data_IF_616869136030
#
_entry.id   IF_616869136030
#
_cell.length_a   1.000
_cell.length_b   1.000
_cell.length_c   1.000
_cell.angle_alpha   90.00
_cell.angle_beta   90.00
_cell.angle_gamma   90.00
#
_symmetry.space_group_name_H-M   'P 1'
#
loop_
_entity.id
_entity.type
_entity.pdbx_description
1 polymer ?
#
# COMPACT_ATOMS: atom_id res chain seq x y z
N UNK A 1 -29.54 22.68 -30.01
CA UNK A 1 -28.62 23.13 -30.86
C UNK A 1 -27.28 22.22 -30.21
N UNK A 2 -26.68 21.42 -31.55
CA UNK A 2 -25.26 20.99 -31.39
C UNK A 2 -24.16 21.90 -31.64
N UNK A 3 -23.10 21.94 -30.59
CA UNK A 3 -22.24 22.21 -31.00
C UNK A 3 -21.11 21.61 -31.86
N UNK A 4 -20.86 22.40 -33.34
CA UNK A 4 -19.83 21.86 -33.89
C UNK A 4 -18.69 22.34 -33.31
N UNK A 5 -17.73 21.60 -33.48
CA UNK A 5 -16.34 22.08 -33.21
C UNK A 5 -15.46 21.81 -34.43
N UNK A 6 -14.70 22.86 -35.12
CA UNK A 6 -13.91 23.18 -36.55
C UNK A 6 -12.44 23.22 -36.12
N UNK A 7 -11.13 22.26 -36.87
CA UNK A 7 -10.17 22.28 -36.07
C UNK A 7 -9.43 22.03 -37.23
N UNK A 8 -8.12 22.13 -37.45
CA UNK A 8 -6.88 22.69 -38.28
C UNK A 8 -5.38 22.75 -37.01
N UNK A 9 -4.77 21.76 -37.84
CA UNK A 9 -3.42 21.55 -37.34
C UNK A 9 -1.84 21.94 -37.79
N UNK A 10 -1.15 22.21 -37.10
CA UNK A 10 0.44 21.90 -37.50
C UNK A 10 1.55 20.68 -36.54
N UNK A 11 2.47 20.45 -36.96
CA UNK A 11 3.62 19.25 -36.71
C UNK A 11 4.55 19.59 -36.12
N UNK A 12 4.48 19.41 -34.60
CA UNK A 12 6.55 19.71 -34.16
C UNK A 12 6.47 18.35 -33.32
N UNK A 13 7.28 17.35 -34.12
CA UNK A 13 8.17 16.25 -33.20
C UNK A 13 9.16 17.32 -31.96
N UNK A 14 8.47 16.62 -31.30
CA UNK A 14 9.60 16.43 -29.69
C UNK A 14 10.20 15.40 -29.39
N UNK A 15 11.57 15.45 -29.53
CA UNK A 15 12.98 14.22 -28.98
C UNK A 15 12.39 14.16 -27.33
N UNK A 16 11.75 13.84 -26.97
CA UNK A 16 11.92 13.31 -25.57
C UNK A 16 12.08 12.30 -24.89
N UNK A 17 13.71 12.08 -25.85
CA UNK A 17 14.32 11.29 -24.68
C UNK A 17 14.63 10.69 -23.51
N UNK A 18 14.03 11.26 -22.31
CA UNK A 18 13.84 11.61 -21.24
C UNK A 18 14.76 10.53 -20.04
N UNK A 19 14.07 9.03 -20.65
CA UNK A 19 13.66 7.80 -19.06
C UNK A 19 15.47 7.39 -19.73
N UNK A 20 16.20 7.75 -20.48
CA UNK A 20 17.51 6.74 -20.71
C UNK A 20 18.56 7.37 -20.14
N UNK A 21 18.55 8.42 -19.15
CA UNK A 21 20.14 9.56 -19.46
C UNK A 21 19.79 10.67 -18.05
N UNK A 22 19.52 9.93 -16.90
CA UNK A 22 19.74 10.62 -16.01
C UNK A 22 19.06 9.80 -14.62
N UNK A 23 19.68 10.24 -13.35
CA UNK A 23 19.23 9.25 -12.37
C UNK A 23 17.81 9.68 -12.32
N UNK A 24 17.25 8.26 -11.89
CA UNK A 24 15.87 7.74 -12.11
C UNK A 24 15.09 8.73 -10.95
N UNK A 25 14.13 9.73 -11.91
CA UNK A 25 12.93 10.64 -11.16
C UNK A 25 12.29 9.70 -10.20
N UNK A 26 11.84 10.53 -9.29
CA UNK A 26 10.53 10.04 -8.36
C UNK A 26 9.27 9.66 -8.97
N UNK A 27 8.63 8.70 -8.64
CA UNK A 27 7.33 8.55 -9.24
C UNK A 27 6.50 9.97 -9.22
N UNK A 28 6.95 10.60 -8.56
CA UNK A 28 5.95 12.19 -8.21
C UNK A 28 6.34 13.14 -9.16
N UNK A 29 7.99 13.22 -9.20
CA UNK A 29 8.41 14.09 -9.89
C UNK A 29 8.18 13.73 -11.79
N UNK A 30 7.37 12.89 -11.82
CA UNK A 30 7.58 11.99 -13.26
C UNK A 30 5.99 12.87 -13.81
N UNK A 31 5.58 12.28 -12.91
CA UNK A 31 3.88 12.56 -13.03
C UNK A 31 3.94 14.26 -13.01
N UNK A 32 4.60 14.71 -12.38
CA UNK A 32 4.56 16.52 -12.97
C UNK A 32 5.31 16.99 -13.45
N UNK A 33 6.47 16.05 -14.32
CA UNK A 33 7.24 16.46 -15.47
C UNK A 33 5.73 16.09 -16.64
N UNK A 34 5.40 15.39 -16.82
CA UNK A 34 4.39 14.66 -17.21
C UNK A 34 3.06 15.88 -18.01
N UNK A 35 2.69 16.29 -16.68
CA UNK A 35 1.32 17.03 -16.49
C UNK A 35 1.77 18.81 -17.28
N UNK A 36 3.41 18.87 -17.06
CA UNK A 36 4.05 20.03 -17.70
C UNK A 36 4.04 20.36 -19.10
N UNK A 37 4.47 19.23 -19.63
CA UNK A 37 5.03 18.62 -21.30
C UNK A 37 3.44 18.52 -21.46
N UNK A 38 2.66 17.86 -21.42
CA UNK A 38 1.48 17.67 -21.97
C UNK A 38 0.92 19.42 -21.71
N UNK A 39 0.58 19.93 -21.11
CA UNK A 39 0.05 21.62 -20.68
C UNK A 39 1.04 22.76 -21.86
N UNK A 40 2.32 22.31 -21.83
CA UNK A 40 3.49 22.83 -23.03
C UNK A 40 3.11 22.72 -24.38
N UNK A 41 2.78 21.25 -24.59
CA UNK A 41 2.55 20.91 -25.95
C UNK A 41 1.12 20.93 -26.35
N UNK A 42 0.35 22.31 -26.57
CA UNK A 42 -0.58 22.53 -27.19
C UNK A 42 -1.15 22.31 -28.27
N UNK A 43 -0.92 20.94 -29.00
CA UNK A 43 -1.60 20.84 -29.92
C UNK A 43 -2.72 19.48 -30.20
N UNK A 44 -3.58 20.59 -29.27
CA UNK A 44 -5.35 19.71 -29.28
C UNK A 44 -6.20 20.50 -30.38
N UNK A 45 -5.64 19.88 -31.38
CA UNK A 45 -6.44 20.51 -32.77
C UNK A 45 -6.94 19.36 -33.65
N UNK A 46 -8.53 18.63 -33.34
CA UNK A 46 -8.71 17.99 -34.54
C UNK A 46 -8.68 18.11 -35.76
N UNK A 47 -8.42 16.87 -36.49
CA UNK A 47 -7.99 17.25 -38.18
C UNK A 47 -9.41 15.99 -38.46
N UNK A 48 -10.17 16.68 -39.54
CA UNK A 48 -10.97 15.82 -40.65
C UNK A 48 -10.24 14.94 -41.38
N UNK A 49 -9.85 13.86 -41.32
CA UNK A 49 -9.26 12.93 -42.26
C UNK A 49 -8.87 11.92 -41.38
N UNK A 50 -8.86 10.73 -41.48
CA UNK A 50 -8.51 9.52 -40.97
C UNK A 50 -6.53 9.98 -40.18
N UNK A 51 -6.65 10.43 -39.28
CA UNK A 51 -5.33 10.23 -38.80
C UNK A 51 -5.33 9.13 -37.64
N UNK A 52 -4.25 8.19 -38.01
CA UNK A 52 -4.05 6.68 -36.96
C UNK A 52 -3.65 6.66 -35.77
N UNK A 53 -2.49 7.93 -35.67
CA UNK A 53 -1.69 7.84 -34.29
C UNK A 53 -1.80 9.81 -33.96
N UNK A 54 -1.72 9.52 -32.39
CA UNK A 54 -1.90 11.01 -31.32
C UNK A 54 -0.71 10.60 -30.77
N UNK A 55 0.34 11.54 -30.70
CA UNK A 55 1.73 12.16 -29.76
C UNK A 55 1.43 12.13 -28.29
N UNK A 56 0.41 12.78 -28.07
CA UNK A 56 -0.42 12.88 -26.66
C UNK A 56 -1.74 13.21 -26.95
N UNK A 57 -2.43 13.41 -25.42
CA UNK A 57 -3.60 13.38 -25.32
C UNK A 57 -4.02 14.34 -23.81
N UNK A 58 -4.70 15.72 -23.87
CA UNK A 58 -4.66 16.06 -22.60
C UNK A 58 -6.07 16.77 -22.61
N UNK A 59 -7.75 16.29 -21.23
CA UNK A 59 -7.81 16.70 -21.48
C UNK A 59 -8.24 18.07 -20.06
N UNK A 60 -9.04 19.46 -20.20
CA UNK A 60 -9.03 20.13 -19.00
C UNK A 60 -10.41 19.99 -18.41
N UNK A 61 -10.18 20.37 -17.28
CA UNK A 61 -11.82 20.65 -16.77
C UNK A 61 -12.34 22.19 -17.21
N UNK A 62 -13.40 22.66 -16.81
CA UNK A 62 -14.34 24.09 -17.30
C UNK A 62 -12.88 25.18 -17.03
N UNK A 63 -12.31 25.27 -15.88
CA UNK A 63 -11.11 26.01 -15.17
C UNK A 63 -10.02 25.81 -16.36
N UNK A 64 -9.84 25.11 -16.83
CA UNK A 64 -8.69 25.10 -18.08
C UNK A 64 -7.62 24.46 -17.47
N UNK A 65 -7.71 23.74 -16.17
CA UNK A 65 -7.20 22.56 -15.81
C UNK A 65 -7.46 21.29 -16.00
N UNK A 66 -5.62 20.73 -16.48
CA UNK A 66 -5.36 19.74 -17.04
C UNK A 66 -5.91 18.66 -16.30
N UNK A 67 -6.89 17.83 -16.47
CA UNK A 67 -7.28 16.36 -15.48
C UNK A 67 -6.86 15.08 -16.30
N UNK A 68 -6.59 14.94 -17.39
CA UNK A 68 -6.45 13.70 -17.92
C UNK A 68 -5.00 14.34 -18.78
N UNK A 69 -3.84 13.50 -18.85
CA UNK A 69 -3.33 13.35 -19.67
C UNK A 69 -2.62 11.93 -20.45
N UNK A 70 -2.21 11.61 -21.53
CA UNK A 70 -1.63 10.35 -22.03
C UNK A 70 -0.54 11.22 -23.22
N UNK A 71 0.38 10.29 -23.04
CA UNK A 71 2.51 10.80 -23.51
C UNK A 71 3.02 9.74 -24.21
N UNK A 72 2.12 9.15 -24.96
CA UNK A 72 3.53 7.90 -25.53
C UNK A 72 4.44 8.85 -26.31
N UNK A 73 5.89 8.06 -25.99
CA UNK A 73 7.37 8.38 -26.93
C UNK A 73 7.70 7.22 -28.13
N UNK A 74 8.67 7.76 -28.50
CA UNK A 74 8.98 7.19 -30.21
C UNK A 74 9.08 5.75 -29.79
N UNK A 75 9.44 5.23 -28.87
CA UNK A 75 9.35 3.46 -28.41
C UNK A 75 8.37 3.20 -28.44
N UNK A 76 7.10 3.54 -28.02
CA UNK A 76 5.88 2.96 -27.94
C UNK A 76 5.58 2.78 -26.15
N UNK A 77 6.72 3.59 -25.39
CA UNK A 77 6.43 3.95 -24.12
C UNK A 77 5.63 4.94 -23.48
N UNK A 78 4.18 4.74 -22.61
CA UNK A 78 3.46 5.54 -22.86
C UNK A 78 3.27 5.96 -21.10
N UNK A 79 2.77 7.56 -21.16
CA UNK A 79 1.94 7.68 -19.77
C UNK A 79 0.48 7.79 -19.66
N UNK A 80 -0.09 7.61 -18.71
CA UNK A 80 -1.55 7.95 -18.51
C UNK A 80 -1.51 8.46 -17.06
N UNK A 81 -1.89 9.93 -17.21
CA UNK A 81 -2.18 10.24 -15.71
C UNK A 81 -3.39 10.91 -15.57
N UNK A 82 -4.26 11.05 -14.24
CA UNK A 82 -5.08 11.84 -13.82
C UNK A 82 -4.64 12.27 -12.60
N UNK A 83 -5.40 13.74 -12.69
CA UNK A 83 -4.80 14.54 -11.41
C UNK A 83 -6.12 15.54 -10.95
N UNK A 84 -6.27 16.13 -9.90
CA UNK A 84 -7.54 16.39 -9.42
C UNK A 84 -7.64 18.16 -10.26
N UNK A 85 -8.54 18.86 -10.13
CA UNK A 85 -8.37 20.01 -10.54
C UNK A 85 -7.22 21.06 -10.05
N UNK A 86 -6.81 20.59 -9.02
CA UNK A 86 -5.79 21.82 -8.24
C UNK A 86 -4.09 21.20 -8.68
N UNK A 87 -4.40 20.18 -9.94
CA UNK A 87 -2.81 20.09 -10.14
C UNK A 87 -2.27 18.92 -9.33
N UNK A 88 -2.93 18.22 -8.53
CA UNK A 88 -2.71 17.12 -7.51
C UNK A 88 -2.61 15.45 -7.86
N UNK A 89 -1.71 15.27 -8.69
CA UNK A 89 -1.63 13.57 -9.06
C UNK A 89 -2.77 12.38 -8.35
N UNK A 90 -3.61 11.83 -8.90
CA UNK A 90 -4.29 11.11 -7.93
C UNK A 90 -3.92 9.28 -8.73
N UNK A 91 -3.38 8.93 -10.00
CA UNK A 91 -2.29 8.11 -10.24
C UNK A 91 -2.51 8.40 -11.88
N UNK A 92 -1.01 7.52 -12.02
CA UNK A 92 0.11 7.43 -13.49
C UNK A 92 -0.22 5.57 -13.21
N UNK A 93 -0.25 5.92 -14.92
CA UNK A 93 0.38 4.39 -15.20
C UNK A 93 1.45 4.77 -16.52
N UNK A 94 2.50 3.69 -16.20
CA UNK A 94 3.39 4.03 -16.84
C UNK A 94 3.91 2.59 -17.85
N UNK A 95 3.86 2.78 -18.96
CA UNK A 95 3.72 1.42 -19.91
C UNK A 95 5.12 1.88 -20.55
N UNK A 96 6.12 0.94 -20.18
CA UNK A 96 8.16 0.43 -21.21
C UNK A 96 7.81 -0.68 -21.69
N UNK A 97 8.13 -0.89 -23.04
CA UNK A 97 8.75 -1.53 -23.71
C UNK A 97 10.51 -2.12 -23.34
N UNK A 98 11.13 -1.42 -22.62
CA UNK A 98 12.35 -2.00 -21.66
C UNK A 98 12.71 -1.79 -20.52
N UNK A 99 12.14 -1.53 -19.95
CA UNK A 99 11.66 -1.47 -18.51
C UNK A 99 10.22 -1.98 -18.09
N UNK A 100 10.00 -3.04 -17.06
CA UNK A 100 8.75 -3.40 -16.83
C UNK A 100 8.05 -2.16 -16.05
N UNK A 101 7.23 -1.48 -16.24
CA UNK A 101 6.17 -0.69 -16.57
C UNK A 101 6.10 -0.23 -15.04
N UNK A 102 5.20 0.40 -14.77
CA UNK A 102 4.77 0.99 -13.33
C UNK A 102 3.59 1.58 -13.28
N UNK A 103 2.75 1.23 -12.07
CA UNK A 103 1.33 1.34 -11.69
C UNK A 103 1.59 2.22 -10.18
N UNK A 104 0.62 3.42 -10.21
CA UNK A 104 1.16 4.03 -8.61
C UNK A 104 -0.06 4.55 -8.25
N UNK A 105 -0.58 4.71 -7.43
CA UNK A 105 -2.12 5.12 -6.85
C UNK A 105 -1.28 6.41 -5.82
N UNK A 106 -2.26 7.53 -5.80
CA UNK A 106 -1.77 8.54 -5.03
C UNK A 106 -2.83 9.25 -3.69
N UNK A 107 -2.23 9.12 -3.03
CA UNK A 107 -3.27 10.00 -1.51
C UNK A 107 -3.64 11.96 -2.13
N UNK A 108 -4.51 11.96 -1.14
CA UNK A 108 -5.14 13.64 -1.59
C UNK A 108 -4.13 14.61 -1.82
N UNK A 109 -2.35 14.39 -1.23
CA UNK A 109 -1.84 15.15 -1.37
C UNK A 109 -0.77 15.05 -2.30
N UNK A 110 -1.30 14.67 -3.12
CA UNK A 110 -0.06 13.74 -4.18
C UNK A 110 1.23 12.86 -4.18
N UNK A 111 1.11 12.28 -2.80
CA UNK A 111 2.26 11.24 -2.23
C UNK A 111 1.86 9.87 -2.63
N UNK A 112 2.50 8.95 -3.10
CA UNK A 112 1.97 7.78 -3.72
C UNK A 112 2.07 6.69 -2.90
N UNK A 113 1.13 5.82 -2.84
CA UNK A 113 0.62 5.03 -1.50
C UNK A 113 0.93 3.53 -1.77
N UNK A 114 0.47 3.22 -3.43
CA UNK A 114 0.57 1.92 -4.27
C UNK A 114 1.50 2.41 -5.03
N UNK A 115 2.89 1.32 -4.74
CA UNK A 115 3.53 1.30 -6.52
C UNK A 115 3.57 0.07 -7.04
N UNK A 116 2.98 -0.72 -8.23
CA UNK A 116 3.52 -2.04 -8.71
C UNK A 116 4.40 -1.43 -9.98
N UNK A 117 5.46 -2.15 -9.45
CA UNK A 117 7.03 -2.17 -10.36
C UNK A 117 6.50 -3.39 -10.87
N UNK A 118 6.93 -3.34 -12.54
CA UNK A 118 7.14 -4.75 -12.79
C UNK A 118 7.94 -5.67 -13.15
N UNK A 119 8.83 -5.20 -12.70
CA UNK A 119 10.54 -5.44 -12.14
C UNK A 119 10.49 -6.03 -10.37
N UNK A 120 9.84 -4.82 -9.59
CA UNK A 120 10.30 -5.29 -8.04
C UNK A 120 9.23 -6.03 -7.63
N UNK A 121 7.67 -5.87 -8.32
CA UNK A 121 6.27 -5.86 -7.47
C UNK A 121 5.99 -4.77 -6.72
N UNK A 122 5.40 -5.02 -5.42
CA UNK A 122 5.19 -4.00 -4.82
C UNK A 122 6.02 -3.10 -4.36
N UNK A 123 6.54 -1.75 -4.61
CA UNK A 123 7.47 -1.17 -3.73
C UNK A 123 7.17 -0.63 -2.28
N UNK A 124 5.75 0.23 -2.28
CA UNK A 124 5.27 0.95 -1.26
C UNK A 124 4.49 0.45 -0.29
N UNK A 125 4.40 -0.62 -0.13
CA UNK A 125 3.93 -1.62 0.91
C UNK A 125 4.81 -1.19 2.35
N UNK A 126 4.20 -0.40 3.10
CA UNK A 126 4.45 -0.36 4.28
C UNK A 126 3.95 -1.26 5.84
N UNK A 127 4.86 -1.77 5.97
CA UNK A 127 3.90 -2.72 6.93
C UNK A 127 3.88 -4.36 6.83
N UNK A 128 3.02 -4.94 7.54
CA UNK A 128 2.75 -6.15 7.20
C UNK A 128 1.69 -6.35 6.41
N UNK A 129 1.28 -7.80 5.63
CA UNK A 129 0.38 -8.43 4.97
C UNK A 129 -0.94 -9.15 6.17
N UNK A 130 -1.73 -8.31 6.07
CA UNK A 130 -3.08 -8.99 7.03
C UNK A 130 -3.98 -9.30 6.15
N UNK A 131 -5.05 -10.14 6.48
CA UNK A 131 -6.54 -10.30 6.53
C UNK A 131 -7.57 -10.51 7.44
N UNK A 132 -8.47 -10.20 6.73
CA UNK A 132 -9.74 -9.40 7.64
C UNK A 132 -10.14 -11.00 8.14
N UNK A 133 -10.22 -11.07 9.44
CA UNK A 133 -11.39 -11.83 10.64
C UNK A 133 -12.43 -10.95 11.25
N UNK A 134 -13.52 -11.55 11.14
CA UNK A 134 -14.68 -11.11 11.90
C UNK A 134 -14.67 -11.60 13.21
N UNK A 135 -14.78 -10.80 14.05
CA UNK A 135 -14.09 -10.46 16.07
C UNK A 135 -15.68 -10.89 16.53
N UNK A 136 -15.88 -11.41 17.62
CA UNK A 136 -17.38 -10.85 18.19
C UNK A 136 -17.12 -9.90 19.18
N UNK A 137 -15.92 -8.90 19.17
CA UNK A 137 -15.82 -7.60 20.48
C UNK A 137 -14.73 -7.29 19.52
N UNK A 138 -14.79 -5.81 19.78
CA UNK A 138 -14.01 -4.98 19.65
C UNK A 138 -12.60 -5.12 19.73
N UNK A 139 -11.33 -5.56 19.45
CA UNK A 139 -10.41 -5.49 19.58
C UNK A 139 -9.08 -4.44 19.10
N UNK A 140 -8.10 -4.18 19.51
CA UNK A 140 -7.50 -2.88 20.00
C UNK A 140 -6.28 -3.72 19.05
N UNK A 141 -6.10 -2.49 18.43
CA UNK A 141 -4.75 -2.36 17.39
C UNK A 141 -3.60 -2.62 18.45
N UNK A 142 -2.69 -3.82 17.58
CA UNK A 142 -1.64 -4.48 18.40
C UNK A 142 -1.96 -5.95 19.16
N UNK A 143 -3.59 -5.94 19.08
CA UNK A 143 -3.71 -7.15 20.30
C UNK A 143 -3.43 -8.20 19.54
N UNK A 144 -2.85 -9.55 20.27
CA UNK A 144 -2.94 -10.58 19.87
C UNK A 144 -3.90 -11.35 19.87
N UNK A 145 -4.29 -12.26 19.12
CA UNK A 145 -5.51 -12.54 18.66
C UNK A 145 -5.69 -13.98 18.38
N UNK A 146 -6.25 -15.02 19.05
CA UNK A 146 -6.04 -16.70 18.97
C UNK A 146 -7.56 -16.70 17.90
N UNK A 147 -7.88 -17.89 17.17
CA UNK A 147 -8.84 -18.62 16.72
C UNK A 147 -9.83 -19.22 18.04
N UNK A 148 -11.38 -18.81 17.63
CA UNK A 148 -12.31 -18.82 18.27
C UNK A 148 -12.67 -20.03 17.90
N UNK A 149 -12.94 -21.28 19.23
CA UNK A 149 -12.93 -22.28 19.24
C UNK A 149 -14.44 -22.91 19.17
N UNK A 150 -15.26 -21.62 19.58
CA UNK A 150 -16.70 -21.37 19.92
C UNK A 150 -17.22 -20.97 18.40
N UNK A 151 -16.53 -20.50 18.05
CA UNK A 151 -17.15 -19.47 16.51
C UNK A 151 -16.08 -19.94 15.00
N UNK A 152 -16.33 -21.09 14.29
CA UNK A 152 -15.72 -21.24 13.19
C UNK A 152 -15.59 -19.59 12.22
N UNK A 153 -14.02 -19.97 12.04
CA UNK A 153 -13.64 -18.46 11.49
C UNK A 153 -13.54 -16.98 11.84
N UNK A 154 -13.48 -17.25 13.02
CA UNK A 154 -13.79 -16.11 13.84
C UNK A 154 -12.50 -15.85 14.70
N UNK A 155 -11.89 -14.63 15.46
CA UNK A 155 -11.04 -14.54 16.29
C UNK A 155 -11.42 -13.88 17.78
N UNK A 156 -10.84 -13.90 18.78
CA UNK A 156 -10.89 -13.34 19.47
C UNK A 156 -9.31 -12.88 20.61
N UNK A 157 -9.12 -12.51 21.13
CA UNK A 157 -8.23 -12.28 22.51
C UNK A 157 -7.57 -13.08 23.02
N UNK A 158 -6.58 -12.98 22.76
CA UNK A 158 -5.47 -14.17 23.07
C UNK A 158 -5.11 -13.74 24.93
N UNK A 159 -5.28 -14.88 25.72
CA UNK A 159 -5.72 -14.55 26.60
C UNK A 159 -5.19 -15.59 27.83
N UNK A 160 -4.03 -16.45 27.24
CA UNK A 160 -4.23 -17.93 27.81
C UNK A 160 -2.26 -18.03 27.16
N UNK A 161 -1.14 -18.55 27.84
CA UNK A 161 0.00 -18.63 28.17
C UNK A 161 -0.08 -19.63 27.21
N UNK A 162 0.90 -19.61 25.75
CA UNK A 162 1.16 -20.51 24.61
C UNK A 162 -0.08 -21.29 24.70
N UNK A 163 -0.79 -20.43 23.92
CA UNK A 163 -2.17 -20.72 22.97
C UNK A 163 -1.78 -21.35 21.33
N UNK A 164 -1.77 -22.48 21.34
CA UNK A 164 -1.48 -23.09 20.33
C UNK A 164 -2.70 -22.51 19.15
N UNK A 165 -3.56 -21.74 19.19
CA UNK A 165 -4.55 -21.55 18.13
C UNK A 165 -4.07 -19.64 18.45
N UNK A 166 -2.95 -19.19 18.33
CA UNK A 166 -2.79 -17.59 17.90
C UNK A 166 -2.46 -17.64 16.58
N UNK A 167 -3.91 -16.50 16.07
CA UNK A 167 -3.47 -16.51 15.15
C UNK A 167 -3.02 -15.28 14.13
N UNK A 168 -2.61 -14.35 15.21
CA UNK A 168 -1.53 -13.32 14.76
C UNK A 168 -2.14 -12.22 15.60
N UNK A 169 -1.59 -11.09 14.86
CA UNK A 169 -1.45 -9.51 16.00
C UNK A 169 -2.61 -8.94 14.70
N UNK A 170 -3.42 -7.84 16.03
CA UNK A 170 -4.01 -6.86 14.79
C UNK A 170 -3.42 -5.50 14.65
N UNK A 171 -3.31 -5.74 13.09
CA UNK A 171 -2.70 -4.61 12.67
C UNK A 171 -3.30 -2.97 12.95
N UNK A 172 -2.33 -2.15 12.53
CA UNK A 172 -2.61 -0.63 12.51
C UNK A 172 -2.06 -0.11 14.02
N UNK A 173 -1.57 -0.14 14.40
CA UNK A 173 -1.35 0.49 16.19
C UNK A 173 0.01 1.25 15.34
N UNK A 174 0.18 2.84 16.15
CA UNK A 174 0.73 3.87 16.02
C UNK A 174 0.75 4.36 14.27
N UNK A 175 -0.71 4.38 13.84
CA UNK A 175 -1.01 4.58 12.55
C UNK A 175 0.43 3.80 11.61
N UNK A 176 0.38 2.56 12.04
CA UNK A 176 1.23 1.76 11.00
C UNK A 176 0.04 0.41 10.59
N UNK A 177 -0.75 1.14 9.74
CA UNK A 177 -1.46 0.09 8.87
C UNK A 177 -0.91 -1.30 8.07
N UNK A 178 -1.60 -2.13 7.39
CA UNK A 178 -0.93 -3.38 6.91
C UNK A 178 -0.21 -2.67 5.53
N UNK A 179 0.38 -3.09 4.73
CA UNK A 179 0.96 -2.54 3.50
C UNK A 179 -0.26 -3.36 2.29
N UNK A 180 -0.33 -4.58 2.95
CA UNK A 180 -1.09 -5.43 1.67
C UNK A 180 -2.62 -5.69 3.22
N UNK A 181 -4.19 -5.52 2.15
CA UNK A 181 -5.05 -6.26 3.21
C UNK A 181 -5.98 -7.42 2.41
N UNK A 182 -5.69 -8.61 2.63
CA UNK A 182 -6.52 -9.20 1.94
C UNK A 182 -8.18 -9.39 2.27
N UNK A 183 -8.87 -9.56 1.59
CA UNK A 183 -10.57 -9.36 2.08
C UNK A 183 -10.54 -7.39 2.58
N UNK A 184 -10.35 -6.83 1.89
CA UNK A 184 -10.33 -5.33 2.24
C UNK A 184 -11.87 -4.91 2.39
N UNK A 185 -12.86 -5.48 1.34
CA UNK A 185 -13.78 -5.07 0.66
C UNK A 185 -15.12 -5.80 1.39
N UNK A 186 -14.45 -6.68 2.94
CA UNK A 186 -15.64 -7.44 3.97
C UNK A 186 -16.32 -6.80 4.23
N UNK A 187 -17.65 -6.14 4.25
CA UNK A 187 -18.67 -5.21 4.73
C UNK A 187 -18.70 -5.69 5.70
N UNK A 188 -18.38 -6.99 6.35
CA UNK A 188 -19.10 -7.62 7.28
C UNK A 188 -18.49 -6.74 8.66
N UNK A 189 -19.69 -6.24 9.34
CA UNK A 189 -19.40 -5.71 10.82
C UNK A 189 -18.48 -6.41 11.66
N UNK A 190 -17.55 -5.81 12.33
CA UNK A 190 -16.76 -6.08 13.56
C UNK A 190 -15.79 -7.36 12.87
N UNK A 191 -14.92 -7.16 11.44
CA UNK A 191 -13.59 -7.41 10.77
C UNK A 191 -12.67 -6.74 11.35
N UNK A 192 -11.80 -7.48 11.60
CA UNK A 192 -10.43 -6.89 11.80
C UNK A 192 -8.92 -7.23 11.24
N UNK A 193 -7.99 -6.54 11.33
CA UNK A 193 -7.63 -6.99 9.99
C UNK A 193 -6.18 -7.27 10.81
N UNK A 194 -5.54 -8.81 10.54
CA UNK A 194 -4.82 -9.38 11.74
C UNK A 194 -3.40 -10.11 10.48
N UNK A 195 -2.27 -9.52 10.88
CA UNK A 195 -0.85 -9.74 10.48
C UNK A 195 -0.85 -11.37 10.40
N UNK A 196 -0.55 -11.55 9.16
CA UNK A 196 -0.28 -12.90 8.57
C UNK A 196 1.12 -13.39 8.80
N UNK A 197 1.99 -12.14 8.05
CA UNK A 197 3.52 -12.08 8.52
C UNK A 197 3.97 -10.55 7.97
N UNK A 198 5.04 -9.79 8.30
CA UNK A 198 5.72 -8.83 8.38
C UNK A 198 5.87 -8.19 9.55
N UNK A 199 6.56 -6.91 9.42
CA UNK A 199 6.63 -6.07 10.93
C UNK A 199 5.05 -5.47 11.04
N UNK A 200 5.06 -6.05 12.49
CA UNK A 200 3.63 -5.04 13.37
C UNK A 200 3.75 -4.67 14.53
N UNK A 201 3.47 -3.88 14.93
CA UNK A 201 3.21 -3.49 16.52
C UNK A 201 2.46 -4.27 17.27
N UNK A 202 2.88 -5.10 18.18
CA UNK A 202 2.12 -5.75 18.95
C UNK A 202 2.25 -5.48 20.59
N UNK A 203 0.65 -5.54 21.20
CA UNK A 203 1.01 -5.28 22.18
C UNK A 203 1.66 -6.29 23.25
N UNK A 204 2.26 -6.10 24.33
CA UNK A 204 3.26 -6.70 25.05
C UNK A 204 3.24 -7.12 26.45
N UNK A 205 3.82 -7.93 27.16
CA UNK A 205 3.64 -7.63 28.41
C UNK A 205 5.04 -8.50 29.17
N UNK A 206 6.11 -7.46 30.17
CA UNK A 206 6.57 -8.65 30.83
C UNK A 206 6.78 -9.64 32.09
N UNK A 207 5.17 -9.94 31.65
CA UNK A 207 5.01 -10.95 32.74
C UNK A 207 5.93 -12.63 32.96
N UNK A 208 6.64 -12.60 31.49
CA UNK A 208 7.83 -13.45 31.87
C UNK A 208 8.69 -13.27 31.56
N UNK A 209 9.58 -12.41 31.86
CA UNK A 209 10.79 -11.25 32.16
C UNK A 209 10.48 -10.32 31.14
N UNK A 210 11.49 -9.56 30.94
CA UNK A 210 11.68 -8.32 30.21
C UNK A 210 12.00 -9.11 28.52
N UNK A 211 11.64 -8.34 27.83
CA UNK A 211 10.97 -8.31 26.44
C UNK A 211 12.58 -7.49 25.53
N UNK A 212 13.60 -8.41 25.19
CA UNK A 212 14.50 -7.63 24.40
C UNK A 212 14.15 -7.93 22.30
N UNK A 213 15.23 -7.45 21.98
CA UNK A 213 15.12 -7.28 20.48
C UNK A 213 16.09 -8.91 20.25
N UNK A 214 15.01 -9.32 19.67
CA UNK A 214 15.86 -10.69 18.81
C UNK A 214 15.03 -11.67 19.59
N UNK A 215 14.46 -11.59 20.75
CA UNK A 215 13.32 -12.90 21.74
C UNK A 215 11.88 -12.86 21.12
N UNK A 216 12.11 -14.21 21.31
CA UNK A 216 10.82 -14.90 20.70
C UNK A 216 9.77 -15.23 21.37
N UNK A 217 8.25 -14.19 20.63
CA UNK A 217 7.58 -14.27 21.54
C UNK A 217 5.81 -14.87 21.96
N UNK A 218 5.45 -15.28 22.25
CA UNK A 218 4.11 -15.96 22.72
C UNK A 218 3.21 -15.39 23.37
N UNK A 219 1.82 -15.93 22.75
CA UNK A 219 0.48 -14.99 24.18
C UNK A 219 0.71 -14.88 25.37
N UNK A 220 0.27 -14.20 26.00
CA UNK A 220 0.09 -13.74 27.51
C UNK A 220 -1.56 -14.77 28.07
N UNK A 221 -0.61 -14.50 29.52
CA UNK A 221 -1.97 -14.56 30.61
C UNK A 221 -2.75 -13.28 30.45
N UNK A 222 -2.06 -12.11 29.85
CA UNK A 222 -2.91 -10.89 29.63
C UNK A 222 -3.72 -10.71 28.21
N UNK A 223 -4.86 -10.50 28.64
CA UNK A 223 -5.52 -10.02 27.77
C UNK A 223 -5.30 -9.64 26.62
N UNK A 224 -5.00 -10.53 25.03
CA UNK A 224 -4.59 -9.41 24.01
C UNK A 224 -2.94 -8.90 23.84
N UNK A 225 -2.21 -9.26 24.64
CA UNK A 225 -0.60 -9.14 25.02
C UNK A 225 0.08 -10.28 24.82
N UNK A 226 1.17 -10.27 23.64
CA UNK A 226 2.26 -11.26 24.00
C UNK A 226 2.87 -11.22 25.47
N UNK A 227 3.86 -12.06 25.16
CA UNK A 227 5.00 -12.36 26.29
C UNK A 227 6.23 -13.16 26.00
N UNK A 228 7.25 -13.02 26.45
CA UNK A 228 8.56 -13.65 26.21
C UNK A 228 8.13 -14.97 25.88
N UNK A 229 8.71 -16.00 25.21
CA UNK A 229 8.55 -17.43 24.91
C UNK A 229 9.79 -17.77 25.96
N UNK A 230 9.39 -18.52 26.90
CA UNK A 230 10.87 -19.10 27.27
C UNK A 230 11.08 -20.73 27.79
N UNK A 231 9.99 -21.35 27.93
CA UNK A 231 9.57 -22.64 27.72
C UNK A 231 9.33 -23.18 26.13
N UNK A 232 10.59 -23.89 25.74
CA UNK A 232 10.61 -24.30 24.25
C UNK A 232 9.22 -25.55 24.06
N UNK A 233 8.88 -26.45 25.16
CA UNK A 233 8.14 -27.50 24.57
C UNK A 233 7.26 -26.95 24.69
N UNK A 234 6.52 -25.47 24.99
CA UNK A 234 5.35 -25.22 24.83
C UNK A 234 5.44 -24.17 23.84
N UNK A 235 6.13 -23.93 23.09
CA UNK A 235 6.56 -22.80 22.11
C UNK A 235 5.95 -22.95 20.51
N UNK A 236 6.27 -24.32 20.36
CA UNK A 236 5.95 -24.51 18.75
C UNK A 236 4.28 -24.78 18.47
N UNK A 237 3.79 -24.12 17.69
CA UNK A 237 2.49 -23.84 17.78
C UNK A 237 1.71 -22.50 18.07
N UNK A 238 2.57 -21.68 19.00
CA UNK A 238 2.30 -20.71 20.03
C UNK A 238 3.21 -19.49 19.90
N UNK A 239 4.14 -19.66 18.92
CA UNK A 239 4.70 -18.80 18.67
C UNK A 239 4.30 -17.30 17.82
N UNK A 240 4.08 -16.22 18.23
CA UNK A 240 3.63 -15.31 17.31
C UNK A 240 4.60 -13.95 16.62
N UNK A 241 5.77 -14.33 16.75
CA UNK A 241 6.59 -13.94 16.21
C UNK A 241 8.36 -13.28 16.94
N UNK A 242 9.30 -12.77 16.17
CA UNK A 242 10.35 -12.11 16.69
C UNK A 242 10.49 -10.29 17.13
N UNK A 243 10.63 -10.10 18.50
CA UNK A 243 10.88 -8.92 18.58
C UNK A 243 11.70 -8.12 18.17
N UNK A 244 11.55 -6.85 17.89
CA UNK A 244 12.53 -6.13 17.11
C UNK A 244 13.06 -5.49 17.70
N UNK A 245 12.43 -4.65 18.51
CA UNK A 245 13.14 -3.64 20.32
C UNK A 245 12.58 -3.83 21.10
N UNK A 246 12.99 -3.57 22.29
CA UNK A 246 12.96 -3.98 23.33
C UNK A 246 11.43 -3.02 24.02
N UNK A 247 10.97 -3.88 25.40
CA UNK A 247 9.76 -3.20 25.70
C UNK A 247 10.00 -2.47 27.15
N UNK A 248 9.84 -1.41 27.04
CA UNK A 248 10.72 -0.16 28.25
C UNK A 248 9.88 -0.17 29.33
N UNK A 249 8.34 -0.93 29.58
CA UNK A 249 7.78 -0.45 30.33
C UNK A 249 6.95 -2.22 30.95
N UNK A 250 6.22 -2.44 32.08
CA UNK A 250 5.44 -3.86 31.72
C UNK A 250 4.27 -3.72 31.19
N UNK A 251 3.94 -3.28 30.35
CA UNK A 251 3.09 -3.10 29.07
C UNK A 251 3.64 -2.12 28.19
N UNK A 252 3.40 -2.79 26.74
CA UNK A 252 3.41 -1.70 25.94
C UNK A 252 3.47 -2.13 24.44
N UNK A 253 3.62 -1.76 23.63
CA UNK A 253 3.68 -1.29 22.28
C UNK A 253 5.07 -2.37 22.07
N UNK A 254 5.71 -3.20 21.31
CA UNK A 254 6.85 -3.41 20.56
C UNK A 254 6.90 -4.00 19.56
N UNK A 255 7.79 -3.35 18.26
CA UNK A 255 7.64 -4.23 17.16
C UNK A 255 8.27 -5.28 17.12
N UNK A 256 7.37 -6.18 16.24
CA UNK A 256 7.98 -7.62 16.06
C UNK A 256 7.52 -7.84 14.68
N UNK A 257 8.72 -8.98 14.56
CA UNK A 257 8.34 -9.54 12.70
C UNK A 257 7.42 -11.06 13.03
N UNK A 258 6.36 -10.59 12.82
CA UNK A 258 5.34 -11.67 12.82
C UNK A 258 5.75 -13.39 12.20
N UNK A 259 5.21 -13.89 12.81
CA UNK A 259 5.97 -15.41 12.12
C UNK A 259 5.14 -16.38 13.05
N UNK A 260 3.82 -16.99 12.49
CA UNK A 260 3.51 -18.15 13.03
C UNK A 260 4.18 -19.37 13.16
N UNK A 261 4.71 -19.75 14.19
CA UNK A 261 5.63 -21.27 14.06
C UNK A 261 5.18 -22.18 15.31
#
# INVERSE_FOLDING_TARGET
MRKKILVAGLLVASTGGAWAAGGRMSIQDTAHYIAESVRSNRELRAASGQQTTFSEIGVTNAAGNLVFAAAPDSVGDGSILWQSAAGVPKGILLVSDQSAGRVAVFNTAGVPKYILDGNSGLLSAAGDVAERFPSAAALEPGSVVSIDPSAGGKVIAASRAYDRRVAGVVSGAKDYNPGITLRADDERRHAVPVTLTGTVYCLASNVNGPIRAGDLLTTSTVPGHAMRATDADRAHGAIVGKALDDLHADRGLVMILASLE
#
